data_IF_919794161667
#
_entry.id   IF_919794161667
#
_cell.length_a   1.000
_cell.length_b   1.000
_cell.length_c   1.000
_cell.angle_alpha   90.00
_cell.angle_beta   90.00
_cell.angle_gamma   90.00
#
_symmetry.space_group_name_H-M   'P 1'
#
loop_
_entity.id
_entity.type
_entity.pdbx_description
1 polymer ?
#
# COMPACT_ATOMS: atom_id res chain seq x y z
N UNK A 1 14.51 -0.71 1.54
CA UNK A 1 15.20 0.22 2.03
C UNK A 1 15.34 -0.39 3.48
N UNK A 2 14.67 -0.99 4.30
CA UNK A 2 14.72 -1.40 5.36
C UNK A 2 14.81 -3.32 5.60
N UNK A 3 14.90 -3.49 3.75
CA UNK A 3 15.25 -5.63 4.23
C UNK A 3 14.15 -5.97 3.94
N UNK A 4 12.81 -5.56 4.00
CA UNK A 4 11.58 -6.58 3.57
C UNK A 4 11.90 -6.88 2.05
N UNK A 5 11.23 -8.05 1.65
CA UNK A 5 10.86 -8.83 0.55
C UNK A 5 9.48 -8.10 0.48
N UNK A 6 9.58 -7.19 -0.80
CA UNK A 6 8.45 -6.83 -1.13
C UNK A 6 7.57 -6.92 -2.39
N UNK A 7 6.47 -7.09 -2.06
CA UNK A 7 5.56 -8.02 -3.32
C UNK A 7 4.25 -6.64 -3.43
N UNK A 8 4.54 -5.95 -4.33
CA UNK A 8 3.47 -5.06 -5.05
C UNK A 8 2.49 -5.36 -5.71
N UNK A 9 1.12 -4.89 -5.21
CA UNK A 9 0.18 -5.00 -5.99
C UNK A 9 -0.98 -3.94 -6.58
N UNK A 10 -1.15 -4.17 -7.71
CA UNK A 10 -1.67 -2.69 -8.77
C UNK A 10 -2.73 -2.71 -9.61
N UNK A 11 -3.21 -1.87 -10.12
CA UNK A 11 -3.98 -2.45 -10.80
C UNK A 11 -4.19 -1.98 -12.45
N UNK A 12 -2.69 -2.01 -12.49
CA UNK A 12 -1.99 -1.65 -13.85
C UNK A 12 -0.87 -2.05 -13.84
N UNK A 13 -0.55 -2.46 -15.33
CA UNK A 13 1.03 -3.38 -15.54
C UNK A 13 1.81 -2.15 -15.33
N UNK A 14 1.78 -0.48 -15.89
CA UNK A 14 2.30 0.62 -15.56
C UNK A 14 2.91 0.84 -14.10
N UNK A 15 1.77 0.33 -13.70
CA UNK A 15 1.97 0.70 -11.39
C UNK A 15 3.22 -0.21 -10.92
N UNK A 16 3.11 -1.47 -11.68
CA UNK A 16 3.63 -2.38 -11.45
C UNK A 16 4.96 -2.54 -11.87
N UNK A 17 5.29 -1.96 -13.11
CA UNK A 17 6.72 -1.59 -13.68
C UNK A 17 7.33 -0.68 -12.68
N UNK A 18 6.31 0.72 -12.55
CA UNK A 18 7.23 1.47 -11.47
C UNK A 18 7.48 0.41 -10.20
N UNK A 19 6.50 -0.06 -9.69
CA UNK A 19 6.75 -0.37 -8.28
C UNK A 19 8.07 -1.50 -8.13
N UNK A 20 8.34 -2.29 -9.45
CA UNK A 20 10.06 -3.00 -9.56
C UNK A 20 10.84 -1.91 -9.63
N UNK A 21 10.64 -1.19 -10.07
CA UNK A 21 11.79 -0.16 -10.74
C UNK A 21 12.17 0.29 -8.98
N UNK A 22 11.10 0.66 -8.45
CA UNK A 22 11.24 1.05 -6.92
C UNK A 22 11.54 0.52 -6.11
N UNK A 23 11.55 -0.63 -6.30
CA UNK A 23 12.68 -1.98 -5.55
C UNK A 23 11.69 -2.86 -5.18
N UNK A 24 10.58 -3.20 -5.95
CA UNK A 24 9.91 -4.26 -4.91
C UNK A 24 10.03 -5.85 -6.14
N UNK A 25 10.13 -6.16 -5.07
CA UNK A 25 11.11 -8.06 -5.64
C UNK A 25 9.61 -8.92 -6.50
N UNK A 26 8.49 -8.05 -6.32
CA UNK A 26 7.40 -9.43 -7.18
C UNK A 26 6.37 -8.19 -7.42
N UNK A 27 5.44 -8.73 -8.36
CA UNK A 27 4.41 -7.46 -8.48
C UNK A 27 2.79 -8.79 -8.95
N UNK A 28 1.73 -7.77 -8.80
CA UNK A 28 0.57 -8.57 -8.98
C UNK A 28 -0.62 -7.80 -8.99
N UNK A 29 -0.82 -8.08 -10.44
CA UNK A 29 -1.90 -7.37 -11.02
C UNK A 29 -3.47 -7.69 -10.63
N UNK A 30 -3.93 -6.77 -9.57
CA UNK A 30 -5.59 -7.12 -9.07
C UNK A 30 -6.74 -6.57 -10.32
N UNK A 31 -7.86 -7.13 -10.48
CA UNK A 31 -8.33 -6.95 -11.31
C UNK A 31 -9.38 -5.61 -10.62
N UNK A 32 -10.44 -5.03 -11.56
CA UNK A 32 -11.06 -3.46 -10.49
C UNK A 32 -12.41 -4.07 -10.53
N UNK A 33 -12.63 -5.21 -10.59
CA UNK A 33 -14.09 -6.44 -10.26
C UNK A 33 -13.51 -7.70 -9.38
N UNK A 34 -14.08 -7.48 -8.23
CA UNK A 34 -13.76 -8.83 -6.93
C UNK A 34 -14.83 -9.59 -6.67
N UNK A 35 -14.82 -10.46 -7.82
CA UNK A 35 -16.53 -11.44 -7.25
C UNK A 35 -15.25 -12.45 -6.82
N UNK A 36 -16.35 -13.64 -6.28
CA UNK A 36 -15.78 -14.76 -5.50
C UNK A 36 -14.62 -15.39 -6.10
N UNK A 37 -14.78 -15.37 -7.34
CA UNK A 37 -13.63 -16.10 -8.26
C UNK A 37 -12.27 -15.47 -8.43
N UNK A 38 -12.57 -14.32 -8.88
CA UNK A 38 -11.31 -13.26 -8.42
C UNK A 38 -11.05 -13.35 -7.36
N UNK A 39 -11.51 -13.12 -5.90
CA UNK A 39 -10.92 -13.06 -5.01
C UNK A 39 -10.07 -14.41 -4.57
N UNK A 40 -10.86 -15.90 -4.67
CA UNK A 40 -10.16 -16.40 -4.80
C UNK A 40 -8.84 -16.80 -5.37
N UNK A 41 -8.47 -16.43 -6.75
CA UNK A 41 -7.53 -16.37 -7.42
C UNK A 41 -6.42 -15.61 -7.18
N UNK A 42 -7.13 -14.22 -6.75
CA UNK A 42 -5.87 -13.09 -6.17
C UNK A 42 -5.36 -13.95 -4.58
N UNK A 43 -5.83 -14.34 -3.65
CA UNK A 43 -5.68 -14.98 -2.60
C UNK A 43 -4.66 -16.30 -3.29
N UNK A 44 -4.70 -16.48 -3.79
CA UNK A 44 -3.58 -17.96 -4.11
C UNK A 44 -2.59 -17.63 -5.03
N UNK A 45 -2.76 -16.61 -5.91
CA UNK A 45 -1.51 -15.70 -6.68
C UNK A 45 -0.22 -14.82 -5.24
N UNK A 46 -1.19 -14.45 -4.51
CA UNK A 46 -0.11 -13.51 -2.98
C UNK A 46 0.34 -14.90 -2.92
N UNK A 47 -0.19 -16.02 -2.22
CA UNK A 47 0.84 -17.30 -2.17
C UNK A 47 1.91 -17.97 -2.63
N UNK A 48 1.32 -17.63 -4.24
CA UNK A 48 2.15 -18.38 -5.33
C UNK A 48 3.59 -17.98 -5.12
N UNK A 49 3.14 -16.22 -5.79
CA UNK A 49 4.49 -15.29 -5.51
C UNK A 49 5.08 -14.96 -4.13
N UNK A 50 4.36 -15.35 -3.07
CA UNK A 50 5.21 -15.67 -1.54
C UNK A 50 5.74 -16.70 -1.04
N UNK A 51 5.73 -17.62 -2.12
CA UNK A 51 5.88 -18.68 -1.75
C UNK A 51 5.06 -19.59 -0.54
N UNK A 52 3.96 -19.46 0.02
CA UNK A 52 3.10 -19.85 0.95
C UNK A 52 2.82 -18.61 1.77
N UNK A 53 2.81 -17.76 1.86
CA UNK A 53 1.73 -16.42 2.32
C UNK A 53 2.78 -15.54 2.58
N UNK A 54 2.07 -14.58 3.30
CA UNK A 54 2.92 -13.04 3.50
C UNK A 54 3.02 -12.88 4.95
N UNK A 55 3.61 -12.07 5.46
CA UNK A 55 4.20 -11.99 6.79
C UNK A 55 3.92 -10.47 7.34
N UNK A 56 3.71 -9.65 6.30
CA UNK A 56 2.74 -8.55 6.46
C UNK A 56 2.11 -8.20 5.06
N UNK A 57 0.76 -7.42 5.67
CA UNK A 57 -0.41 -6.91 4.89
C UNK A 57 -0.06 -5.65 5.18
N UNK A 58 0.14 -4.49 4.14
CA UNK A 58 -0.27 -3.26 4.51
C UNK A 58 -1.30 -2.29 2.70
N UNK A 59 -2.50 -2.76 3.70
CA UNK A 59 -3.54 -2.02 2.90
C UNK A 59 -4.06 -0.74 3.39
N UNK A 60 -4.28 -0.03 1.93
CA UNK A 60 -4.53 1.18 1.88
C UNK A 60 -5.68 0.82 1.12
N UNK A 61 -6.07 -0.29 0.87
CA UNK A 61 -7.58 -0.32 -0.33
C UNK A 61 -8.83 -0.29 0.00
N UNK A 62 -8.43 -1.50 0.86
CA UNK A 62 -9.85 -1.97 1.65
C UNK A 62 -11.07 -2.73 0.86
N UNK A 63 -12.44 -2.85 0.66
CA UNK A 63 -13.31 -3.37 0.17
C UNK A 63 -13.09 -4.73 -0.14
N UNK A 64 -13.49 -5.37 -1.04
CA UNK A 64 -13.60 -6.71 -1.44
C UNK A 64 -12.01 -7.24 -1.40
N UNK A 65 -11.17 -6.58 -1.84
CA UNK A 65 -9.79 -7.06 -1.35
C UNK A 65 -9.29 -7.12 -0.31
N UNK A 66 -9.89 -7.08 0.92
CA UNK A 66 -9.23 -7.17 2.39
C UNK A 66 -9.19 -8.41 2.97
N UNK A 67 -10.41 -9.30 2.28
CA UNK A 67 -10.94 -10.82 2.46
C UNK A 67 -9.68 -11.61 1.82
N UNK A 68 -9.45 -11.67 0.58
CA UNK A 68 -8.67 -12.60 -0.11
C UNK A 68 -7.13 -12.39 0.15
N UNK A 69 -6.78 -10.66 0.84
CA UNK A 69 -5.21 -10.64 1.27
C UNK A 69 -5.14 -11.06 2.50
N UNK A 70 -6.43 -11.01 4.19
CA UNK A 70 -6.17 -11.82 5.11
C UNK A 70 -5.98 -13.33 4.87
N UNK A 71 -6.48 -13.93 3.72
CA UNK A 71 -6.60 -15.72 3.27
C UNK A 71 -5.23 -16.07 2.95
N UNK A 72 -4.44 -14.83 2.60
CA UNK A 72 -3.08 -15.11 2.35
C UNK A 72 -2.16 -15.02 3.36
N UNK A 73 -2.56 -14.33 4.31
CA UNK A 73 -1.95 -13.87 5.52
C UNK A 73 -0.73 -15.28 6.34
N UNK A 74 0.37 -15.31 6.41
CA UNK A 74 1.21 -16.53 7.33
C UNK A 74 0.07 -16.41 8.69
N UNK A 75 0.63 -17.10 9.35
CA UNK A 75 0.86 -17.45 11.09
C UNK A 75 1.32 -16.73 11.61
N UNK A 76 0.87 -16.16 12.44
CA UNK A 76 1.46 -14.72 13.27
C UNK A 76 1.85 -13.56 12.21
N UNK A 77 0.96 -13.84 11.04
CA UNK A 77 1.12 -12.63 10.08
C UNK A 77 0.31 -11.06 10.64
N UNK A 78 0.68 -10.07 10.25
CA UNK A 78 0.48 -8.73 10.74
C UNK A 78 -0.48 -7.93 9.52
N UNK A 79 -1.76 -8.10 9.95
CA UNK A 79 -2.81 -6.99 8.69
C UNK A 79 -2.69 -5.69 8.92
N UNK A 80 -2.50 -4.83 8.34
CA UNK A 80 -2.36 -3.51 8.66
C UNK A 80 -3.33 -2.93 7.88
N UNK A 81 -4.22 -2.01 8.63
CA UNK A 81 -5.64 -1.54 8.22
C UNK A 81 -5.33 -0.13 7.66
N UNK A 82 -4.68 0.31 7.14
CA UNK A 82 -3.85 1.99 6.51
C UNK A 82 -5.29 2.79 5.94
N UNK A 83 -5.91 2.36 5.09
CA UNK A 83 -7.68 3.21 4.73
C UNK A 83 -8.28 2.06 3.78
N UNK A 84 -9.28 3.18 3.23
CA UNK A 84 -10.55 2.54 2.36
C UNK A 84 -10.73 2.79 1.24
N UNK A 85 -9.68 2.80 -0.08
CA UNK A 85 -10.17 3.83 -1.10
C UNK A 85 -11.26 3.00 -1.70
N UNK A 86 -10.89 1.19 -1.82
CA UNK A 86 -12.55 0.88 -1.90
C UNK A 86 -13.68 -0.10 -1.52
N UNK A 87 -14.00 1.19 -0.59
CA UNK A 87 -14.76 1.06 0.90
C UNK A 87 -14.25 0.37 2.23
N UNK A 88 -15.07 0.65 3.03
CA UNK A 88 -14.49 -0.35 4.37
C UNK A 88 -15.01 -1.79 4.16
N UNK A 89 -14.07 -3.11 4.26
CA UNK A 89 -14.05 -4.22 4.20
C UNK A 89 -15.28 -4.60 5.21
N UNK A 90 -15.63 -5.68 4.99
CA UNK A 90 -16.16 -6.97 5.74
C UNK A 90 -15.36 -8.00 6.05
N UNK A 91 -14.63 -7.76 7.16
CA UNK A 91 -13.21 -9.04 7.68
C UNK A 91 -14.16 -10.11 8.50
N UNK A 92 -13.80 -11.17 7.84
CA UNK A 92 -14.41 -12.46 8.62
C UNK A 92 -13.44 -12.71 9.81
N UNK A 93 -13.54 -12.04 11.14
CA UNK A 93 -12.44 -12.50 12.22
C UNK A 93 -12.65 -13.98 12.54
N UNK A 94 -13.18 -14.99 12.01
CA UNK A 94 -12.57 -16.18 12.35
C UNK A 94 -11.39 -16.66 11.73
N UNK A 95 -10.75 -15.92 10.68
CA UNK A 95 -10.10 -16.17 9.78
C UNK A 95 -8.55 -15.63 10.81
N UNK A 96 -8.84 -14.73 11.89
CA UNK A 96 -7.73 -14.07 12.85
C UNK A 96 -7.86 -15.81 14.00
N UNK A 97 -8.60 -16.05 14.15
CA UNK A 97 -8.33 -17.25 14.94
C UNK A 97 -7.74 -18.64 13.79
N UNK A 98 -8.25 -18.78 13.05
CA UNK A 98 -7.49 -20.02 11.97
C UNK A 98 -6.46 -19.84 11.72
N UNK A 99 -6.01 -18.21 11.29
CA UNK A 99 -4.08 -19.03 10.86
C UNK A 99 -3.22 -18.05 12.34
N UNK A 100 -4.14 -18.03 13.79
CA UNK A 100 -3.30 -17.15 14.18
C UNK A 100 -2.38 -15.84 14.47
N UNK A 101 -3.18 -14.70 13.54
CA UNK A 101 -3.00 -13.37 13.08
C UNK A 101 -3.30 -12.20 13.33
N UNK A 102 -2.88 -10.97 13.27
CA UNK A 102 -3.75 -9.81 13.96
C UNK A 102 -4.09 -9.43 12.80
N UNK A 103 -5.29 -8.06 13.12
CA UNK A 103 -5.49 -7.17 12.39
C UNK A 103 -5.54 -6.11 13.26
N UNK A 104 -4.69 -4.80 12.68
CA UNK A 104 -4.29 -3.95 13.35
C UNK A 104 -4.48 -2.80 12.68
N UNK A 105 -4.95 -1.59 13.18
CA UNK A 105 -5.23 -0.08 13.04
C UNK A 105 -4.00 1.21 12.87
N UNK A 106 -3.78 1.09 11.74
CA UNK A 106 -2.80 2.55 11.92
C UNK A 106 -2.90 3.69 11.07
N UNK A 107 -3.54 4.37 11.78
CA UNK A 107 -3.76 5.73 12.29
C UNK A 107 -2.88 6.81 12.18
N UNK A 108 -2.33 7.30 11.23
CA UNK A 108 -1.06 8.41 11.11
C UNK A 108 -1.70 9.75 11.69
N UNK A 109 -2.14 10.10 11.58
CA UNK A 109 -2.79 11.26 11.51
C UNK A 109 -2.93 11.74 13.12
N UNK A 110 -3.82 10.67 13.52
CA UNK A 110 -3.75 10.95 15.17
C UNK A 110 -2.66 10.19 15.67
N UNK A 111 -1.49 9.64 15.57
CA UNK A 111 -0.31 8.89 16.19
C UNK A 111 0.72 10.48 16.17
N UNK A 112 0.49 11.11 14.48
CA UNK A 112 1.34 12.52 14.76
C UNK A 112 0.86 13.53 15.50
N UNK A 113 -0.25 13.87 16.04
CA UNK A 113 -1.02 14.43 16.85
C UNK A 113 -0.57 14.30 18.39
N UNK A 114 -0.45 13.32 18.59
CA UNK A 114 -0.37 12.70 20.33
C UNK A 114 1.28 12.29 20.64
N UNK A 115 2.01 11.82 19.26
CA UNK A 115 2.89 11.00 19.60
C UNK A 115 4.26 11.96 19.09
N UNK A 116 3.99 13.40 19.35
CA UNK A 116 5.07 14.01 18.50
C UNK A 116 6.23 13.94 18.31
N UNK A 117 7.19 13.36 19.87
CA UNK A 117 8.16 13.60 19.74
C UNK A 117 9.01 12.35 19.09
N UNK A 118 8.11 11.37 19.34
CA UNK A 118 7.86 10.27 18.49
C UNK A 118 8.03 9.93 16.82
N UNK A 119 6.93 11.01 16.03
CA UNK A 119 6.62 11.53 14.86
C UNK A 119 7.86 12.49 14.33
N UNK A 120 8.31 13.21 15.16
CA UNK A 120 9.74 14.13 14.59
C UNK A 120 10.46 13.03 14.40
N UNK A 121 11.20 11.79 15.23
CA UNK A 121 12.23 11.23 15.14
C UNK A 121 11.96 10.16 13.73
N UNK A 122 10.62 9.74 13.18
CA UNK A 122 10.68 9.12 12.25
C UNK A 122 10.73 10.21 11.26
N UNK A 123 10.27 11.57 11.15
CA UNK A 123 10.72 12.64 9.67
C UNK A 123 12.54 12.84 9.81
N UNK A 124 13.09 12.59 11.05
CA UNK A 124 14.17 12.98 11.25
C UNK A 124 15.40 12.41 10.05
N UNK A 125 14.74 10.78 10.55
CA UNK A 125 14.85 9.18 10.01
C UNK A 125 15.00 8.74 8.65
N UNK A 126 13.66 9.58 8.15
CA UNK A 126 12.92 9.76 6.83
C UNK A 126 13.87 10.29 5.84
N UNK A 127 14.82 11.77 6.34
CA UNK A 127 15.30 12.70 5.20
C UNK A 127 16.51 12.41 5.68
N UNK A 128 17.12 11.25 6.54
CA UNK A 128 17.94 10.91 6.79
C UNK A 128 18.43 9.59 5.56
N UNK A 129 17.32 9.31 5.96
CA UNK A 129 17.27 8.35 4.53
C UNK A 129 17.17 8.27 3.16
N UNK A 130 16.76 9.35 3.05
CA UNK A 130 16.88 10.56 1.49
C UNK A 130 18.30 10.48 1.17
N UNK A 131 18.54 11.17 2.36
CA UNK A 131 19.83 11.75 2.06
C UNK A 131 21.12 11.04 1.93
N UNK A 132 20.92 9.56 2.41
CA UNK A 132 21.76 8.87 2.40
C UNK A 132 21.25 8.04 0.95
N UNK A 133 20.20 8.34 0.12
CA UNK A 133 19.61 7.44 -1.27
C UNK A 133 18.89 6.40 -1.10
N UNK A 134 19.05 6.32 0.25
CA UNK A 134 18.13 5.13 0.62
C UNK A 134 16.79 4.64 0.08
N UNK A 135 15.90 5.86 0.21
CA UNK A 135 14.63 6.02 -0.60
C UNK A 135 15.05 7.23 -1.60
N UNK A 136 13.92 7.23 -2.48
CA UNK A 136 13.84 8.16 -3.56
C UNK A 136 12.59 8.66 -3.98
N UNK A 137 11.54 9.22 -3.31
CA UNK A 137 10.19 9.05 -3.97
C UNK A 137 10.10 9.45 -5.05
N UNK A 138 9.02 8.54 -6.12
CA UNK A 138 9.18 9.14 -7.32
C UNK A 138 8.19 10.03 -7.43
N UNK A 139 8.89 11.38 -8.50
CA UNK A 139 7.95 12.69 -8.88
C UNK A 139 7.13 12.02 -10.43
N UNK A 140 6.11 11.85 -10.40
CA UNK A 140 5.22 11.74 -12.09
C UNK A 140 5.40 12.95 -12.76
N UNK A 141 5.10 14.24 -11.91
CA UNK A 141 4.24 15.42 -12.49
C UNK A 141 4.58 16.73 -11.24
N UNK A 142 4.95 17.75 -12.04
CA UNK A 142 4.52 18.93 -11.41
C UNK A 142 3.98 19.91 -11.94
N UNK A 143 3.34 20.56 -11.21
CA UNK A 143 2.03 21.73 -12.24
C UNK A 143 2.79 22.94 -10.88
N UNK A 144 2.72 23.81 -11.78
CA UNK A 144 2.40 25.29 -11.29
C UNK A 144 1.58 25.44 -10.50
N UNK A 145 1.31 26.60 -9.30
CA UNK A 145 0.39 27.14 -8.46
C UNK A 145 -0.97 26.97 -8.68
N UNK A 146 -0.62 27.80 -10.16
CA UNK A 146 -2.29 28.31 -11.38
C UNK A 146 -3.13 27.01 -12.00
N UNK A 147 -2.39 25.64 -11.91
CA UNK A 147 -3.00 24.81 -12.14
C UNK A 147 -3.01 23.43 -11.42
N UNK A 148 -2.64 23.71 -10.17
CA UNK A 148 -3.08 22.27 -9.06
C UNK A 148 -4.37 22.05 -9.06
N UNK A 149 -5.16 22.73 -9.83
CA UNK A 149 -6.87 21.88 -10.07
C UNK A 149 -6.78 21.00 -11.09
N UNK A 150 -5.88 20.83 -12.39
CA UNK A 150 -5.62 19.93 -13.11
C UNK A 150 -4.94 18.76 -12.19
N UNK A 151 -3.81 19.05 -11.22
CA UNK A 151 -3.03 18.28 -10.42
C UNK A 151 -3.96 17.36 -9.81
N UNK A 152 -4.98 17.82 -9.28
CA UNK A 152 -6.30 17.28 -8.28
C UNK A 152 -7.12 16.67 -9.21
N UNK A 153 -7.42 16.99 -10.41
CA UNK A 153 -8.40 16.11 -11.48
C UNK A 153 -7.79 15.01 -11.75
N UNK A 154 -5.83 14.61 -12.10
CA UNK A 154 -5.35 13.74 -12.61
C UNK A 154 -5.39 12.80 -11.75
N UNK A 155 -5.26 12.95 -10.34
CA UNK A 155 -5.73 12.37 -9.46
C UNK A 155 -6.50 11.25 -9.70
N UNK A 156 -8.08 12.74 -9.17
CA UNK A 156 -9.20 11.98 -9.63
C UNK A 156 -9.60 11.03 -10.82
N UNK A 157 -9.16 10.75 -11.90
CA UNK A 157 -8.78 10.34 -12.94
C UNK A 157 -8.18 8.79 -13.09
N UNK A 158 -7.45 9.20 -11.99
CA UNK A 158 -6.79 7.51 -11.80
C UNK A 158 -5.45 7.37 -12.68
N UNK A 159 -5.09 8.42 -13.49
CA UNK A 159 -3.86 8.71 -14.03
C UNK A 159 -2.19 8.86 -13.81
N UNK A 160 -2.26 9.24 -12.21
CA UNK A 160 -0.99 8.85 -11.67
C UNK A 160 -0.11 8.14 -11.80
N UNK A 161 0.90 8.03 -12.04
CA UNK A 161 2.08 6.87 -11.58
C UNK A 161 3.26 7.35 -10.31
N UNK A 162 2.82 7.12 -9.36
CA UNK A 162 3.47 7.84 -8.34
C UNK A 162 3.19 8.96 -7.80
N UNK A 163 4.02 10.21 -7.61
CA UNK A 163 3.53 11.45 -6.62
C UNK A 163 3.32 12.76 -7.48
N UNK A 164 2.47 13.52 -7.78
CA UNK A 164 1.62 14.75 -8.08
C UNK A 164 2.43 15.90 -7.02
N UNK A 165 3.30 16.89 -7.40
CA UNK A 165 3.50 17.53 -6.69
C UNK A 165 2.70 19.65 -7.11
N UNK A 166 2.91 20.30 -6.14
CA UNK A 166 2.13 21.66 -6.89
C UNK A 166 3.66 22.69 -6.51
N UNK A 167 4.58 23.19 -7.52
CA UNK A 167 5.53 24.18 -7.45
C UNK A 167 4.48 25.34 -7.16
N UNK A 168 5.46 26.07 -5.85
CA UNK A 168 4.98 27.09 -5.20
C UNK A 168 6.30 28.46 -5.91
N UNK A 169 6.95 28.12 -7.07
CA UNK A 169 8.12 28.90 -7.63
C UNK A 169 7.17 29.43 -9.24
#
# INVERSE_FOLDING_TARGET
AMGAKVIASASSEDKLELCKKEGADEGILYPREMDRDAQKKFSNEIKEVSGGGVDVIYDIVGGDYAEPSLRAIKRHGRYLVIGFTAGIPKMPLNLTLLKECQIIGVFWGQFAGLDREINKKNFEELFQMHADGKINPFVSEAYPLERAGEAIKTLEDRKVLGKVVVSME
#
